data_IF_618881728520
#
_entry.id   IF_618881728520
#
_cell.length_a   1.000
_cell.length_b   1.000
_cell.length_c   1.000
_cell.angle_alpha   90.00
_cell.angle_beta   90.00
_cell.angle_gamma   90.00
#
_symmetry.space_group_name_H-M   'P 1'
#
loop_
_entity.id
_entity.type
_entity.pdbx_description
1 polymer ?
#
# COMPACT_ATOMS: atom_id res chain seq x y z
N UNK A 1 2.60 -14.87 -26.18
CA UNK A 1 3.23 -14.22 -24.97
C UNK A 1 4.06 -13.10 -25.84
N UNK A 2 4.50 -12.19 -24.81
CA UNK A 2 5.84 -11.13 -25.73
C UNK A 2 6.30 -10.83 -24.08
N UNK A 3 7.64 -11.66 -24.14
CA UNK A 3 8.54 -11.01 -23.11
C UNK A 3 9.31 -9.71 -22.91
N UNK A 4 9.46 -8.80 -21.97
CA UNK A 4 10.32 -8.04 -22.03
C UNK A 4 11.21 -7.78 -21.02
N UNK A 5 12.63 -7.19 -21.41
CA UNK A 5 14.08 -7.13 -20.50
C UNK A 5 14.13 -5.25 -21.07
N UNK A 6 14.00 -5.43 -19.24
CA UNK A 6 14.43 -3.35 -19.10
C UNK A 6 15.19 -3.22 -20.08
N UNK A 7 16.47 -4.36 -20.32
CA UNK A 7 17.46 -3.64 -20.75
C UNK A 7 17.49 -3.44 -22.62
N UNK A 8 16.99 -3.96 -22.92
CA UNK A 8 16.10 -3.99 -24.15
C UNK A 8 15.13 -2.64 -24.72
N UNK A 9 15.03 -2.07 -23.93
CA UNK A 9 13.74 -0.90 -23.82
C UNK A 9 14.65 0.60 -24.02
N UNK A 10 16.14 0.64 -23.60
CA UNK A 10 16.54 1.50 -23.37
C UNK A 10 18.18 1.27 -23.76
N UNK A 11 18.96 2.53 -24.23
CA UNK A 11 20.32 2.44 -24.53
C UNK A 11 20.87 2.79 -22.94
N UNK A 12 21.73 1.97 -22.25
CA UNK A 12 21.99 2.27 -20.89
C UNK A 12 22.99 3.55 -20.77
N UNK A 13 23.85 4.30 -22.31
CA UNK A 13 24.81 5.14 -22.42
C UNK A 13 24.27 6.24 -22.70
N UNK A 14 22.87 6.40 -23.33
CA UNK A 14 21.92 7.53 -23.37
C UNK A 14 21.09 7.62 -22.62
N UNK A 15 20.88 8.11 -21.63
CA UNK A 15 19.80 8.74 -20.86
C UNK A 15 18.63 9.17 -21.54
N UNK A 16 18.88 9.96 -22.72
CA UNK A 16 17.80 10.40 -23.78
C UNK A 16 17.04 9.29 -24.48
N UNK A 17 17.44 7.98 -24.10
CA UNK A 17 16.83 7.00 -24.39
C UNK A 17 15.39 6.45 -23.34
N UNK A 18 15.74 6.84 -22.45
CA UNK A 18 14.39 6.73 -21.10
C UNK A 18 13.07 7.37 -21.30
N UNK A 19 12.24 7.17 -21.76
CA UNK A 19 11.38 8.19 -21.62
C UNK A 19 10.64 9.22 -20.60
N UNK A 20 11.14 8.64 -19.72
CA UNK A 20 11.25 9.46 -18.32
C UNK A 20 12.69 9.69 -18.07
N UNK A 21 13.28 10.51 -18.23
CA UNK A 21 14.70 10.38 -17.97
C UNK A 21 14.63 10.39 -16.27
N UNK A 22 15.30 9.60 -15.66
CA UNK A 22 16.00 9.09 -14.35
C UNK A 22 15.29 7.86 -14.10
N UNK A 23 13.78 7.16 -14.48
CA UNK A 23 13.27 6.25 -14.50
C UNK A 23 13.15 5.37 -15.52
N UNK A 24 14.02 3.86 -14.91
CA UNK A 24 14.42 2.90 -15.26
C UNK A 24 12.74 2.11 -15.89
N UNK A 25 11.82 2.28 -15.35
CA UNK A 25 10.48 1.74 -15.12
C UNK A 25 9.74 2.02 -16.34
N UNK A 26 9.54 2.69 -16.89
CA UNK A 26 9.04 3.47 -17.82
C UNK A 26 9.58 3.37 -19.29
N UNK A 27 8.82 2.15 -19.85
CA UNK A 27 9.47 1.33 -20.85
C UNK A 27 9.13 1.72 -22.61
N UNK A 28 9.38 1.75 -23.29
CA UNK A 28 9.00 1.98 -24.84
C UNK A 28 8.98 0.03 -24.72
N UNK A 29 8.14 -0.32 -25.85
CA UNK A 29 8.30 -1.84 -26.37
C UNK A 29 7.85 -1.45 -27.50
N UNK A 30 8.63 -2.32 -28.50
CA UNK A 30 8.91 -2.23 -29.52
C UNK A 30 8.45 -3.63 -30.47
N UNK A 31 7.77 -4.14 -30.63
CA UNK A 31 7.88 -5.89 -31.54
C UNK A 31 8.05 -5.41 -32.82
N UNK A 32 9.20 -6.66 -33.57
CA UNK A 32 9.51 -6.61 -34.89
C UNK A 32 8.41 -7.02 -35.60
N UNK A 33 7.10 -7.34 -35.13
CA UNK A 33 6.19 -8.34 -36.13
C UNK A 33 4.89 -7.24 -35.31
N UNK A 34 4.02 -6.67 -36.16
CA UNK A 34 2.29 -6.50 -35.35
C UNK A 34 2.00 -7.79 -35.23
N UNK A 35 1.16 -7.15 -34.06
CA UNK A 35 0.31 -8.40 -33.17
C UNK A 35 -1.23 -7.72 -34.05
N UNK A 36 -2.10 -8.41 -35.44
CA UNK A 36 -3.39 -8.15 -35.28
C UNK A 36 -4.41 -8.77 -34.93
N UNK A 37 -5.37 -7.85 -34.31
CA UNK A 37 -6.30 -8.45 -33.94
C UNK A 37 -7.64 -9.11 -34.73
N UNK A 38 -7.49 -10.56 -34.73
CA UNK A 38 -8.73 -11.25 -35.80
C UNK A 38 -9.93 -10.56 -35.57
N UNK A 39 -10.60 -10.36 -36.48
CA UNK A 39 -11.91 -10.18 -37.09
C UNK A 39 -13.09 -10.87 -35.85
N UNK A 40 -14.01 -9.89 -35.28
CA UNK A 40 -14.84 -10.68 -33.68
C UNK A 40 -14.08 -10.67 -32.40
N UNK A 41 -12.77 -10.61 -32.29
CA UNK A 41 -11.84 -11.03 -30.80
C UNK A 41 -11.88 -9.59 -31.05
N UNK A 42 -11.66 -9.57 -29.41
CA UNK A 42 -10.70 -8.63 -28.65
C UNK A 42 -9.51 -9.47 -27.85
N UNK A 43 -8.63 -8.28 -27.90
CA UNK A 43 -7.68 -8.60 -26.53
C UNK A 43 -7.78 -8.37 -25.67
N UNK A 44 -7.21 -9.42 -24.98
CA UNK A 44 -6.49 -9.82 -23.32
C UNK A 44 -5.65 -9.72 -23.16
N UNK A 45 -5.22 -8.87 -22.12
CA UNK A 45 -3.66 -8.94 -21.71
C UNK A 45 -3.76 -8.97 -20.30
N UNK A 46 -2.62 -9.93 -19.53
CA UNK A 46 -2.35 -10.27 -18.34
C UNK A 46 -0.88 -9.91 -18.25
N UNK A 47 -0.39 -9.83 -17.16
CA UNK A 47 1.06 -9.90 -16.45
C UNK A 47 1.16 -11.80 -16.29
N UNK A 48 1.57 -12.60 -16.98
CA UNK A 48 2.29 -13.94 -17.00
C UNK A 48 2.88 -13.85 -15.48
N UNK A 49 4.27 -13.36 -16.14
CA UNK A 49 5.24 -12.97 -14.56
C UNK A 49 5.84 -12.11 -14.34
N UNK A 50 6.64 -11.84 -14.01
CA UNK A 50 7.68 -10.32 -13.35
C UNK A 50 8.47 -10.97 -12.18
N UNK A 51 9.86 -10.63 -12.56
CA UNK A 51 11.10 -10.87 -11.49
C UNK A 51 11.95 -9.09 -11.55
N UNK A 52 11.60 -8.39 -10.09
CA UNK A 52 11.33 -7.27 -10.27
C UNK A 52 12.63 -6.72 -8.84
N UNK A 53 13.96 -6.60 -8.89
CA UNK A 53 14.52 -6.10 -8.17
C UNK A 53 14.09 -4.92 -7.22
N UNK A 54 13.87 -5.41 -5.52
CA UNK A 54 13.23 -4.12 -4.82
C UNK A 54 14.58 -3.50 -4.01
N UNK A 55 14.39 -2.41 -4.97
CA UNK A 55 16.06 -1.88 -5.08
C UNK A 55 15.65 -0.14 -4.63
N UNK A 56 14.57 -0.12 -4.84
CA UNK A 56 14.24 1.81 -4.35
C UNK A 56 14.50 1.73 -2.70
N UNK A 57 14.44 3.06 -2.66
CA UNK A 57 14.88 3.62 -0.96
C UNK A 57 13.23 4.04 -0.29
N UNK A 58 12.89 3.81 0.93
CA UNK A 58 11.72 4.13 1.20
C UNK A 58 12.22 5.62 1.86
N UNK A 59 13.60 6.11 1.87
CA UNK A 59 13.91 7.49 2.54
C UNK A 59 14.59 7.78 0.82
N UNK A 60 14.16 9.09 0.47
CA UNK A 60 14.78 9.49 -1.08
C UNK A 60 14.13 11.00 -1.39
N UNK A 61 14.25 11.47 -2.48
CA UNK A 61 13.88 12.77 -2.69
C UNK A 61 12.97 12.20 -3.57
N UNK A 62 12.92 11.75 -4.77
CA UNK A 62 11.54 10.52 -5.33
C UNK A 62 10.43 10.75 -4.42
N UNK A 63 10.53 10.01 -3.25
CA UNK A 63 9.07 9.71 -2.93
C UNK A 63 8.95 10.66 -1.90
N UNK A 64 9.84 12.32 -2.01
CA UNK A 64 9.89 13.19 -0.82
C UNK A 64 9.76 12.36 0.64
N UNK A 65 10.44 11.60 0.38
CA UNK A 65 10.51 10.94 1.70
C UNK A 65 11.31 11.38 3.00
N UNK A 66 12.99 12.88 2.51
CA UNK A 66 13.95 12.26 3.07
C UNK A 66 14.50 13.90 3.56
N UNK A 67 13.29 14.72 3.74
CA UNK A 67 12.97 15.99 4.83
C UNK A 67 12.03 16.27 5.51
N UNK A 68 12.60 16.92 6.83
CA UNK A 68 11.25 17.46 7.57
C UNK A 68 11.48 19.51 7.87
N UNK A 69 11.05 20.07 7.03
CA UNK A 69 10.92 21.56 7.20
C UNK A 69 10.55 22.03 8.42
N UNK A 70 11.12 23.52 9.16
CA UNK A 70 11.24 23.87 10.54
C UNK A 70 9.91 25.33 9.88
N UNK A 71 9.69 25.91 10.24
CA UNK A 71 9.18 27.27 9.81
C UNK A 71 10.74 28.59 10.14
N UNK A 72 11.38 28.53 10.72
CA UNK A 72 12.86 28.96 10.68
C UNK A 72 13.74 29.11 9.41
N UNK A 73 13.42 27.90 8.12
CA UNK A 73 13.91 27.62 7.56
C UNK A 73 15.09 26.45 7.52
N UNK A 74 15.01 26.21 8.83
CA UNK A 74 16.35 24.94 8.91
C UNK A 74 15.30 23.63 8.14
N UNK A 75 15.98 22.45 7.51
CA UNK A 75 15.21 21.56 7.80
C UNK A 75 15.92 20.10 7.60
N UNK A 76 15.50 19.04 8.45
CA UNK A 76 16.28 17.61 8.20
C UNK A 76 16.41 17.20 7.21
N UNK A 77 17.66 16.78 6.63
CA UNK A 77 18.18 16.00 5.21
C UNK A 77 18.19 14.84 5.54
N UNK A 78 18.01 14.03 5.49
CA UNK A 78 18.57 12.49 5.05
C UNK A 78 19.25 12.13 3.79
N UNK A 79 20.16 11.04 4.32
CA UNK A 79 20.33 10.76 2.63
C UNK A 79 19.35 9.63 2.19
N UNK A 80 19.57 9.21 0.59
CA UNK A 80 18.90 8.56 0.49
C UNK A 80 18.97 6.82 0.89
N UNK A 81 18.57 6.49 1.75
CA UNK A 81 18.59 4.83 1.72
C UNK A 81 17.52 3.80 2.27
N UNK A 82 17.75 2.61 2.38
CA UNK A 82 16.72 1.85 3.10
C UNK A 82 16.92 1.58 4.25
N UNK A 83 16.25 2.71 5.22
CA UNK A 83 16.20 2.47 6.69
C UNK A 83 15.16 1.76 7.35
N UNK A 84 16.02 0.95 8.13
CA UNK A 84 15.10 0.15 9.27
C UNK A 84 15.08 1.74 10.21
N UNK A 85 13.64 1.43 11.21
CA UNK A 85 13.76 2.34 12.04
C UNK A 85 14.52 2.62 13.05
N UNK A 86 15.60 1.84 13.56
CA UNK A 86 16.04 2.13 14.50
C UNK A 86 17.74 2.69 13.77
N UNK A 87 18.04 2.72 12.71
CA UNK A 87 18.77 3.65 11.88
C UNK A 87 17.98 4.64 11.60
N UNK A 88 16.81 5.07 11.06
CA UNK A 88 15.94 6.60 10.65
C UNK A 88 15.99 7.28 11.74
N UNK A 89 15.68 6.59 13.33
CA UNK A 89 15.92 7.40 14.29
C UNK A 89 17.19 7.96 14.48
N UNK A 90 18.02 7.28 14.73
CA UNK A 90 19.78 7.19 14.23
C UNK A 90 20.16 8.77 14.13
N UNK A 91 20.12 8.14 12.88
CA UNK A 91 19.98 9.51 11.84
C UNK A 91 19.64 10.45 12.24
N UNK A 92 18.43 10.83 12.30
CA UNK A 92 17.42 11.59 12.80
C UNK A 92 18.34 12.77 13.56
N UNK A 93 18.19 11.80 14.92
CA UNK A 93 19.42 12.31 16.06
C UNK A 93 20.77 12.68 15.75
N UNK A 94 21.60 12.49 14.52
CA UNK A 94 22.80 12.61 14.46
C UNK A 94 22.69 13.81 13.64
N UNK A 95 21.57 14.16 12.74
CA UNK A 95 21.47 15.08 11.72
C UNK A 95 21.97 16.51 12.73
N UNK A 96 22.54 17.26 11.98
CA UNK A 96 22.28 19.03 12.80
C UNK A 96 21.29 19.74 12.44
N UNK A 97 19.88 18.89 13.29
CA UNK A 97 18.65 19.01 13.08
C UNK A 97 18.62 19.63 14.14
N UNK A 98 17.35 20.69 15.02
CA UNK A 98 17.20 20.73 16.34
C UNK A 98 16.26 19.79 17.17
N UNK A 99 16.20 18.30 17.11
CA UNK A 99 15.57 17.50 17.31
C UNK A 99 16.34 16.44 17.20
N UNK A 100 16.35 15.51 18.57
CA UNK A 100 16.71 13.90 18.64
C UNK A 100 15.12 13.29 18.43
N UNK A 101 15.40 11.78 18.03
CA UNK A 101 14.43 11.25 18.03
C UNK A 101 14.25 9.80 18.85
N UNK A 102 13.39 9.47 18.66
CA UNK A 102 13.44 8.00 19.90
C UNK A 102 12.26 7.19 19.63
N UNK A 103 12.16 5.90 19.46
CA UNK A 103 11.41 4.91 19.15
C UNK A 103 11.26 3.71 20.37
N UNK A 104 9.67 3.81 20.41
CA UNK A 104 8.92 3.16 21.41
C UNK A 104 8.76 1.96 20.82
N UNK A 105 9.00 0.58 20.53
CA UNK A 105 8.99 -0.86 20.27
C UNK A 105 7.39 -1.48 20.46
N UNK A 106 6.60 -0.88 21.61
CA UNK A 106 5.80 -1.57 22.09
C UNK A 106 4.59 -0.81 21.79
N UNK A 107 4.78 0.31 21.60
CA UNK A 107 3.50 1.03 20.84
C UNK A 107 3.99 1.91 19.64
N UNK A 108 4.95 1.26 18.94
CA UNK A 108 5.07 1.47 17.40
C UNK A 108 5.28 2.83 17.48
N UNK A 109 5.97 3.87 18.22
CA UNK A 109 5.80 4.89 17.75
C UNK A 109 7.26 5.66 18.16
N UNK A 110 7.11 6.99 17.39
CA UNK A 110 8.31 7.68 17.53
C UNK A 110 7.88 8.91 17.87
N UNK A 111 8.93 9.49 18.85
CA UNK A 111 9.50 10.96 20.04
C UNK A 111 10.30 11.16 19.28
N UNK A 112 9.91 13.07 18.99
CA UNK A 112 10.76 13.81 18.54
C UNK A 112 10.62 14.76 19.75
N UNK A 113 11.79 15.34 20.12
CA UNK A 113 12.39 16.05 21.85
C UNK A 113 13.01 17.36 20.71
N UNK A 114 12.30 18.37 21.15
CA UNK A 114 12.78 20.09 20.95
C UNK A 114 14.47 19.60 21.60
N UNK A 115 15.91 19.48 20.78
CA UNK A 115 16.75 19.90 21.55
C UNK A 115 17.59 21.66 21.46
N UNK A 116 17.05 22.20 20.91
CA UNK A 116 17.31 23.67 21.24
C UNK A 116 16.58 24.37 21.99
N UNK A 117 17.34 25.64 22.66
CA UNK A 117 16.72 26.33 23.48
C UNK A 117 15.55 27.12 23.52
N UNK A 118 14.99 27.50 22.22
CA UNK A 118 13.83 27.94 21.59
C UNK A 118 12.71 26.85 21.43
N UNK A 119 11.62 27.41 21.50
CA UNK A 119 10.56 27.04 21.08
C UNK A 119 10.58 27.23 19.02
N UNK A 120 10.40 25.52 18.45
CA UNK A 120 10.56 25.32 17.41
C UNK A 120 9.15 24.83 16.39
N UNK A 121 8.81 25.30 15.15
CA UNK A 121 7.94 25.23 14.58
C UNK A 121 7.63 24.01 13.40
N UNK A 122 7.63 22.86 13.85
CA UNK A 122 7.55 21.41 12.97
C UNK A 122 6.66 21.10 11.31
N UNK A 123 6.63 21.47 10.41
CA UNK A 123 5.95 22.04 8.96
C UNK A 123 5.44 20.63 8.67
N UNK A 124 4.95 19.66 9.11
CA UNK A 124 4.87 18.35 8.56
C UNK A 124 3.36 18.24 7.48
N UNK A 125 2.78 19.66 7.00
CA UNK A 125 1.93 19.74 6.24
C UNK A 125 3.06 19.86 4.87
N UNK A 126 4.01 20.75 4.80
CA UNK A 126 5.04 20.78 4.02
C UNK A 126 5.09 20.04 2.89
N UNK A 127 5.05 20.44 1.36
CA UNK A 127 5.30 18.91 0.35
C UNK A 127 6.46 18.32 0.62
N UNK A 128 7.13 18.19 1.44
CA UNK A 128 8.94 17.84 1.14
C UNK A 128 9.13 17.05 2.81
N UNK A 129 7.75 17.63 3.54
CA UNK A 129 8.08 16.38 4.86
C UNK A 129 6.78 15.88 4.95
N UNK A 130 5.82 15.84 3.87
CA UNK A 130 4.45 15.14 4.58
C UNK A 130 4.83 13.52 4.10
N UNK A 131 5.71 13.32 3.49
CA UNK A 131 5.94 11.50 2.97
C UNK A 131 6.86 10.89 4.29
N UNK A 132 8.04 11.78 4.90
CA UNK A 132 8.62 11.16 6.38
C UNK A 132 7.90 11.36 7.54
N UNK A 133 7.39 12.25 7.78
CA UNK A 133 6.18 12.76 8.24
C UNK A 133 4.99 11.54 8.61
N UNK A 134 4.87 11.32 7.28
CA UNK A 134 3.24 10.10 7.59
C UNK A 134 4.22 8.50 7.90
N UNK A 135 5.48 8.14 7.58
CA UNK A 135 5.92 7.47 7.73
C UNK A 135 6.58 7.38 9.23
N UNK A 136 6.73 8.54 9.50
CA UNK A 136 7.43 8.32 11.26
C UNK A 136 6.09 8.30 12.08
N UNK A 137 4.68 8.07 11.20
CA UNK A 137 3.36 8.01 11.94
C UNK A 137 2.90 9.16 12.37
N UNK A 138 3.40 10.62 12.51
CA UNK A 138 2.73 11.83 12.55
C UNK A 138 1.70 12.20 11.23
N UNK A 139 0.54 12.61 12.19
CA UNK A 139 -0.30 13.45 11.26
C UNK A 139 0.20 14.83 10.20
N UNK A 140 -0.84 15.21 9.26
CA UNK A 140 -0.07 15.99 8.33
C UNK A 140 -0.47 17.65 8.65
N UNK A 141 -0.44 17.74 10.70
CA UNK A 141 -0.51 19.05 10.84
C UNK A 141 0.68 19.90 11.44
N UNK A 142 1.15 20.81 11.38
CA UNK A 142 2.17 21.27 11.95
C UNK A 142 2.18 21.77 13.41
N UNK A 143 3.36 21.73 13.87
CA UNK A 143 3.23 21.65 15.51
C UNK A 143 4.32 22.48 15.69
N UNK A 144 3.74 23.10 17.30
CA UNK A 144 4.84 23.59 17.58
C UNK A 144 5.30 22.75 19.33
N UNK A 145 6.78 23.48 19.15
CA UNK A 145 7.15 22.59 20.38
C UNK A 145 8.39 23.28 21.30
N UNK A 146 7.88 23.76 22.65
CA UNK A 146 8.61 24.52 23.20
C UNK A 146 10.38 23.53 23.39
N UNK A 147 11.13 24.94 24.30
CA UNK A 147 12.34 24.24 24.55
C UNK A 147 12.39 23.09 25.32
N UNK A 148 12.76 21.65 25.20
CA UNK A 148 13.13 20.41 26.01
C UNK A 148 11.96 20.04 25.99
N UNK A 149 10.64 20.15 25.08
CA UNK A 149 9.13 19.48 25.18
C UNK A 149 9.33 17.97 24.08
N UNK A 150 9.01 17.96 23.83
CA UNK A 150 8.57 16.32 22.78
C UNK A 150 7.28 16.22 22.53
N UNK A 151 7.23 15.79 21.52
CA UNK A 151 6.01 15.24 20.60
C UNK A 151 6.10 13.65 20.17
N UNK A 152 5.10 12.80 20.37
CA UNK A 152 5.00 11.47 19.72
C UNK A 152 3.98 11.56 18.64
N UNK A 153 4.46 10.58 17.77
CA UNK A 153 3.47 10.59 16.44
C UNK A 153 2.02 9.97 16.68
N UNK A 154 1.22 10.49 16.17
CA UNK A 154 -0.05 10.14 16.53
C UNK A 154 -0.66 8.89 15.63
N UNK A 155 -0.10 8.21 15.01
CA UNK A 155 0.07 6.85 14.48
C UNK A 155 1.45 6.21 14.92
N UNK A 156 1.08 4.92 14.14
CA UNK A 156 2.04 3.83 14.20
C UNK A 156 2.98 4.35 12.61
N UNK A 157 4.37 3.90 13.42
CA UNK A 157 5.45 3.96 12.50
C UNK A 157 5.11 3.16 10.83
N UNK A 158 5.24 3.70 9.65
CA UNK A 158 5.04 2.60 8.80
C UNK A 158 5.95 3.04 7.37
N UNK A 159 6.95 2.27 7.80
CA UNK A 159 8.44 2.88 6.69
C UNK A 159 7.99 2.18 5.30
N UNK A 160 7.29 1.45 5.11
CA UNK A 160 6.81 1.13 3.64
C UNK A 160 6.09 2.07 2.76
N UNK A 161 6.91 2.99 2.16
CA UNK A 161 5.55 3.87 1.29
C UNK A 161 4.98 3.54 -0.08
N UNK A 162 5.73 2.40 -0.57
CA UNK A 162 5.26 1.66 -1.40
C UNK A 162 4.74 0.40 -0.75
N UNK A 163 3.10 0.27 -1.15
CA UNK A 163 2.64 -1.12 -0.70
C UNK A 163 2.35 -1.56 -2.41
N UNK A 164 2.20 -1.53 -2.73
CA UNK A 164 1.88 -2.28 -4.23
C UNK A 164 2.42 -1.67 -5.71
N UNK A 165 2.35 -2.60 -6.03
CA UNK A 165 3.24 -1.72 -7.55
C UNK A 165 1.73 -2.27 -8.36
N UNK A 166 1.87 -1.01 -9.66
CA UNK A 166 0.66 -1.36 -10.94
C UNK A 166 1.04 -1.11 -12.21
N UNK A 167 1.39 -2.36 -12.78
CA UNK A 167 1.47 -2.13 -14.33
C UNK A 167 0.64 -1.58 -15.24
N UNK A 168 1.22 -0.08 -15.72
CA UNK A 168 0.37 0.55 -16.28
C UNK A 168 0.87 0.37 -18.19
N UNK A 169 -0.61 0.78 -18.81
CA UNK A 169 0.32 1.01 -19.96
C UNK A 169 -0.63 2.29 -21.29
N UNK A 170 -0.38 2.70 -21.95
CA UNK A 170 -0.67 3.45 -23.09
C UNK A 170 -1.65 2.54 -23.99
N UNK A 171 -2.15 1.81 -23.53
CA UNK A 171 -2.98 0.26 -24.61
C UNK A 171 -4.19 1.39 -23.45
N UNK A 172 -5.39 1.24 -24.24
CA UNK A 172 -6.85 1.81 -23.91
C UNK A 172 -7.77 0.32 -23.26
N UNK A 173 -7.32 0.01 -22.26
CA UNK A 173 -8.39 -0.25 -21.21
C UNK A 173 -9.35 -0.02 -20.97
N UNK A 174 -10.61 -1.46 -21.31
CA UNK A 174 -12.02 -1.34 -20.67
C UNK A 174 -12.59 -1.80 -19.86
N UNK A 175 -11.87 -2.35 -18.85
CA UNK A 175 -13.05 -3.55 -17.99
C UNK A 175 -11.89 -2.93 -16.27
N UNK A 176 -11.17 -1.85 -16.34
CA UNK A 176 -10.36 -1.98 -15.38
C UNK A 176 -10.81 -0.39 -14.61
N UNK A 177 -11.49 -1.05 -13.73
CA UNK A 177 -12.17 0.04 -12.43
C UNK A 177 -11.53 0.46 -11.52
N UNK A 178 -11.03 2.07 -10.91
CA UNK A 178 -10.27 2.43 -9.92
C UNK A 178 -11.22 3.55 -9.28
N UNK A 179 -11.21 3.97 -7.88
CA UNK A 179 -11.88 4.91 -6.74
C UNK A 179 -10.69 6.10 -7.12
N UNK A 180 -10.04 6.47 -7.91
CA UNK A 180 -9.23 7.67 -8.30
C UNK A 180 -10.44 8.95 -8.58
N UNK A 181 -10.22 10.12 -7.82
CA UNK A 181 -11.48 11.14 -8.36
C UNK A 181 -10.91 11.63 -10.08
N UNK A 182 -11.91 11.58 -11.24
CA UNK A 182 -11.35 12.08 -12.58
C UNK A 182 -11.72 11.17 -13.12
N UNK A 183 -12.60 9.81 -12.68
CA UNK A 183 -12.35 8.93 -14.22
C UNK A 183 -12.30 7.53 -13.36
N UNK A 184 -13.36 6.41 -13.70
CA UNK A 184 -13.18 5.61 -13.39
C UNK A 184 -12.38 4.20 -13.96
N UNK A 185 -12.06 4.55 -14.90
CA UNK A 185 -11.28 3.62 -15.68
C UNK A 185 -10.22 3.94 -16.23
N UNK A 186 -9.10 3.08 -15.67
CA UNK A 186 -7.46 3.31 -16.04
C UNK A 186 -7.24 1.93 -17.05
N UNK A 187 -5.86 2.14 -17.48
CA UNK A 187 -5.08 1.69 -18.28
C UNK A 187 -4.24 0.87 -17.25
N UNK A 188 -4.73 0.06 -16.12
CA UNK A 188 -3.89 -0.77 -15.43
C UNK A 188 -3.59 -2.17 -15.95
N UNK A 189 -2.87 -2.88 -16.39
CA UNK A 189 -2.54 -3.94 -16.95
C UNK A 189 -2.63 -5.21 -15.93
N UNK A 190 -1.93 -4.74 -14.82
CA UNK A 190 -2.50 -5.80 -13.78
C UNK A 190 -2.05 -4.75 -12.39
N UNK A 191 -1.78 -5.93 -11.02
CA UNK A 191 -1.20 -5.39 -9.47
C UNK A 191 -0.29 -6.66 -9.11
N UNK A 192 0.56 -5.55 -8.87
CA UNK A 192 1.64 -6.43 -8.71
C UNK A 192 2.23 -6.06 -6.94
N UNK A 193 1.42 -7.21 -6.24
CA UNK A 193 1.45 -7.11 -4.94
C UNK A 193 2.98 -7.38 -4.57
N UNK A 194 3.76 -6.59 -3.41
CA UNK A 194 5.37 -6.45 -2.86
C UNK A 194 4.99 -7.38 -1.87
N UNK A 195 3.84 -8.89 -1.83
CA UNK A 195 4.58 -9.44 -0.25
C UNK A 195 5.55 -8.93 0.35
N UNK A 196 5.84 -10.32 1.40
CA UNK A 196 7.14 -10.19 2.35
C UNK A 196 8.11 -9.95 1.78
N UNK A 197 8.57 -9.38 0.93
CA UNK A 197 9.76 -8.82 0.30
C UNK A 197 10.87 -7.95 1.15
N UNK A 198 11.50 -8.42 1.32
CA UNK A 198 12.80 -7.13 1.89
C UNK A 198 13.65 -6.58 1.00
N UNK A 199 14.49 -4.72 1.26
CA UNK A 199 15.03 -4.94 0.12
C UNK A 199 16.16 -5.54 -0.34
N UNK A 200 16.72 -5.24 -1.11
CA UNK A 200 17.29 -5.89 -1.78
C UNK A 200 17.11 -7.30 -2.29
N UNK A 201 15.89 -7.89 -2.15
CA UNK A 201 15.55 -9.07 -2.66
C UNK A 201 14.75 -8.89 -3.81
N UNK A 202 14.27 -10.23 -4.50
CA UNK A 202 13.63 -10.30 -5.76
C UNK A 202 12.05 -10.46 -5.61
N UNK A 203 11.49 -9.48 -6.18
CA UNK A 203 9.78 -9.41 -6.37
C UNK A 203 9.43 -10.09 -7.19
N UNK A 204 9.28 -11.60 -7.13
CA UNK A 204 8.27 -12.74 -8.06
C UNK A 204 6.68 -12.38 -8.20
N UNK A 205 6.09 -12.34 -9.18
CA UNK A 205 5.35 -12.52 -9.59
C UNK A 205 4.64 -13.19 -10.62
N UNK A 206 3.73 -14.61 -10.02
CA UNK A 206 3.33 -15.63 -10.30
C UNK A 206 1.56 -15.45 -11.27
N UNK A 207 1.34 -15.35 -12.45
CA UNK A 207 -0.46 -15.51 -12.56
C UNK A 207 -1.13 -16.02 -11.89
N UNK A 208 -0.70 -17.54 -11.16
CA UNK A 208 -1.84 -18.73 -10.78
C UNK A 208 -1.70 -18.26 -9.40
N UNK A 209 -1.05 -17.30 -8.56
CA UNK A 209 -0.96 -17.00 -7.17
C UNK A 209 -1.33 -15.76 -6.68
N UNK A 210 -1.80 -15.12 -7.89
CA UNK A 210 -2.13 -13.57 -7.47
C UNK A 210 -4.13 -13.35 -8.53
N UNK A 211 -4.63 -14.45 -8.28
CA UNK A 211 -5.87 -14.29 -9.06
C UNK A 211 -5.78 -14.13 -10.56
N UNK A 212 -6.02 -14.72 -11.41
CA UNK A 212 -5.98 -14.52 -12.84
C UNK A 212 -6.98 -13.47 -13.02
N UNK A 213 -6.22 -12.23 -13.60
CA UNK A 213 -6.70 -11.06 -13.89
C UNK A 213 -6.43 -10.47 -15.40
N UNK A 214 -7.41 -10.17 -16.48
CA UNK A 214 -6.78 -9.73 -18.02
C UNK A 214 -7.48 -8.29 -18.36
N UNK A 215 -6.94 -7.47 -18.81
CA UNK A 215 -7.44 -6.08 -19.30
C UNK A 215 -7.81 -6.93 -20.83
N UNK A 216 -8.97 -5.85 -20.78
CA UNK A 216 -9.41 -5.89 -22.39
C UNK A 216 -8.93 -4.74 -22.75
N UNK A 217 -8.39 -4.46 -24.21
CA UNK A 217 -7.98 -3.55 -24.66
C UNK A 217 -9.09 -3.25 -26.06
N UNK A 218 -8.83 -2.74 -26.55
CA UNK A 218 -9.80 -1.69 -27.92
C UNK A 218 -9.00 -1.95 -28.92
N UNK A 219 -7.78 -1.74 -28.93
CA UNK A 219 -7.08 -1.84 -30.34
C UNK A 219 -6.87 -2.57 -31.21
N UNK A 220 -6.92 -2.76 -32.52
CA UNK A 220 -6.71 -3.32 -33.89
C UNK A 220 -5.86 -3.91 -33.60
N UNK A 221 -4.18 -3.12 -33.60
CA UNK A 221 -2.72 -3.68 -33.64
C UNK A 221 -2.34 -3.56 -32.13
N UNK A 222 -0.99 -4.07 -31.95
CA UNK A 222 -0.20 -3.84 -31.25
C UNK A 222 0.81 -4.23 -31.71
N UNK A 223 2.01 -3.05 -32.25
CA UNK A 223 2.74 -3.22 -32.46
C UNK A 223 4.30 -1.98 -31.76
N UNK A 224 3.51 -1.27 -30.91
CA UNK A 224 4.40 -0.35 -29.85
C UNK A 224 3.88 0.07 -29.01
N UNK A 225 4.07 -0.29 -27.46
CA UNK A 225 3.25 0.56 -26.61
C UNK A 225 4.10 0.75 -25.59
N UNK A 226 3.90 1.42 -24.78
CA UNK A 226 4.31 2.07 -23.40
C UNK A 226 3.96 0.83 -22.30
N UNK A 227 4.90 0.82 -21.33
CA UNK A 227 4.83 0.44 -19.74
C UNK A 227 5.39 0.60 -19.00
N UNK A 228 4.74 1.36 -17.59
CA UNK A 228 5.60 1.60 -16.40
C UNK A 228 4.85 1.47 -15.40
N UNK A 229 6.01 0.86 -14.18
CA UNK A 229 5.72 0.32 -13.26
C UNK A 229 5.34 1.63 -12.53
N UNK A 230 4.69 1.41 -11.65
CA UNK A 230 3.84 3.38 -10.62
C UNK A 230 3.39 2.48 -9.17
N UNK A 231 3.48 3.23 -8.10
CA UNK A 231 2.71 3.23 -6.75
C UNK A 231 1.54 3.18 -6.84
N UNK A 232 1.04 3.11 -5.54
CA UNK A 232 -0.33 3.24 -5.03
C UNK A 232 -1.38 4.63 -5.37
N UNK A 233 0.15 5.63 -5.61
CA UNK A 233 -0.67 7.06 -5.72
C UNK A 233 -0.28 7.70 -7.51
N UNK A 234 -0.07 6.86 -8.36
CA UNK A 234 0.24 6.81 -9.60
C UNK A 234 1.96 7.33 -10.02
N UNK A 235 2.17 7.34 -9.12
CA UNK A 235 4.28 7.55 -9.23
C UNK A 235 4.87 6.87 -10.09
N UNK A 236 5.79 6.83 -10.97
CA UNK A 236 6.77 6.18 -11.09
C UNK A 236 8.05 5.41 -10.25
N UNK A 237 7.41 4.02 -10.49
CA UNK A 237 8.97 3.53 -9.44
C UNK A 237 10.65 3.86 -9.73
N UNK A 238 11.26 4.12 -9.07
CA UNK A 238 12.76 3.77 -9.70
C UNK A 238 13.40 2.71 -9.33
N UNK A 239 13.90 2.13 -10.29
CA UNK A 239 14.83 0.40 -9.61
C UNK A 239 15.86 1.03 -9.58
N UNK A 240 17.04 1.70 -9.36
CA UNK A 240 18.26 2.27 -8.94
C UNK A 240 18.64 1.76 -10.30
N UNK A 241 18.47 2.07 -11.25
CA UNK A 241 18.80 1.51 -12.97
C UNK A 241 19.40 -0.41 -12.42
N UNK A 242 18.75 -0.89 -11.47
CA UNK A 242 18.33 -1.98 -11.63
C UNK A 242 17.81 -2.97 -13.32
N UNK A 243 18.13 -4.23 -13.95
CA UNK A 243 17.14 -4.57 -14.66
C UNK A 243 16.68 -5.81 -14.09
N UNK A 244 15.36 -5.59 -15.08
CA UNK A 244 14.27 -6.94 -14.70
C UNK A 244 13.36 -7.01 -15.66
N UNK A 245 12.49 -8.31 -15.57
CA UNK A 245 11.81 -8.78 -16.40
C UNK A 245 10.29 -9.27 -16.32
N UNK A 246 9.73 -9.11 -17.59
CA UNK A 246 8.27 -8.91 -17.60
C UNK A 246 7.62 -9.77 -18.42
N UNK A 247 6.70 -10.30 -18.34
CA UNK A 247 6.06 -11.15 -19.15
C UNK A 247 4.62 -11.28 -19.38
N UNK A 248 4.28 -10.57 -20.81
CA UNK A 248 2.95 -10.40 -20.57
C UNK A 248 1.87 -11.34 -21.68
N UNK A 249 0.91 -11.99 -21.43
CA UNK A 249 0.27 -13.30 -22.05
C UNK A 249 -0.47 -11.92 -23.28
N UNK A 250 -0.86 -11.99 -24.25
CA UNK A 250 -1.55 -11.74 -25.40
C UNK A 250 -2.77 -12.53 -25.37
N UNK A 251 -3.74 -12.60 -25.41
CA UNK A 251 -5.01 -13.41 -25.92
C UNK A 251 -5.74 -13.15 -26.96
N UNK A 252 -6.77 -13.52 -28.01
CA UNK A 252 -7.17 -13.12 -28.58
C UNK A 252 -8.55 -13.80 -28.01
N UNK A 253 -9.78 -13.62 -27.64
CA UNK A 253 -11.34 -14.07 -27.34
C UNK A 253 -12.35 -13.48 -28.23
N UNK A 254 -12.97 -14.33 -28.64
CA UNK A 254 -14.41 -14.00 -29.17
C UNK A 254 -15.33 -13.54 -28.63
N UNK A 255 -15.40 -11.82 -28.74
CA UNK A 255 -16.33 -11.07 -28.58
C UNK A 255 -17.97 -11.21 -27.78
N UNK A 256 -18.59 -12.55 -28.80
CA UNK A 256 -19.92 -13.05 -28.18
C UNK A 256 -19.47 -14.12 -27.00
N UNK A 257 -18.51 -14.48 -27.05
CA UNK A 257 -18.53 -15.64 -25.43
C UNK A 257 -18.19 -14.85 -24.10
N UNK A 258 -17.96 -13.85 -23.94
CA UNK A 258 -17.99 -12.51 -23.02
C UNK A 258 -19.40 -12.54 -22.84
N UNK A 259 -20.11 -12.68 -23.78
CA UNK A 259 -21.74 -12.09 -23.91
C UNK A 259 -22.77 -13.55 -22.91
N UNK A 260 -22.25 -14.87 -23.19
CA UNK A 260 -22.53 -15.82 -23.02
C UNK A 260 -22.39 -16.56 -21.94
N UNK A 261 -21.18 -16.32 -21.19
CA UNK A 261 -20.53 -16.95 -19.90
C UNK A 261 -21.76 -15.86 -18.22
N UNK A 262 -22.83 -15.21 -18.64
CA UNK A 262 -23.77 -14.81 -17.84
C UNK A 262 -25.23 -16.11 -18.19
N UNK A 263 -25.43 -16.99 -17.31
CA UNK A 263 -26.90 -17.53 -17.21
C UNK A 263 -27.53 -16.39 -17.09
N UNK A 264 -28.16 -16.18 -17.84
CA UNK A 264 -29.35 -15.26 -18.06
C UNK A 264 -30.43 -15.22 -16.43
N UNK A 265 -30.00 -14.84 -15.41
CA UNK A 265 -30.64 -14.47 -14.15
C UNK A 265 -32.03 -13.85 -14.03
N UNK A 266 -33.00 -14.18 -14.77
CA UNK A 266 -34.26 -12.87 -15.50
C UNK A 266 -34.59 -12.79 -13.64
N UNK A 267 -33.45 -11.37 -13.66
CA UNK A 267 -34.03 -10.49 -12.14
C UNK A 267 -35.81 -9.96 -12.61
N UNK A 268 -36.35 -10.38 -11.72
CA UNK A 268 -37.76 -10.24 -12.20
C UNK A 268 -37.29 -8.47 -11.83
N UNK A 269 -38.26 -8.02 -13.39
CA UNK A 269 -38.11 -6.40 -13.30
C UNK A 269 -39.35 -5.73 -12.04
N UNK A 270 -38.30 -5.34 -11.30
CA UNK A 270 -38.81 -3.95 -10.09
C UNK A 270 -39.37 -3.52 -10.99
N UNK A 271 -40.45 -3.39 -11.02
CA UNK A 271 -41.81 -1.84 -11.87
C UNK A 271 -41.78 -1.00 -10.84
N UNK A 272 -41.11 -0.44 -10.92
CA UNK A 272 -41.17 0.89 -10.50
C UNK A 272 -42.82 1.33 -10.54
N UNK A 273 -43.15 1.78 -9.52
CA UNK A 273 -44.76 2.09 -9.79
C UNK A 273 -44.78 3.39 -9.46
N UNK A 274 -45.29 4.34 -11.13
CA UNK A 274 -45.25 5.53 -11.29
C UNK A 274 -45.90 6.18 -10.14
N UNK A 275 -45.43 6.47 -9.38
CA UNK A 275 -45.90 7.45 -8.47
C UNK A 275 -46.65 9.14 -9.09
N UNK A 276 -48.28 9.05 -8.96
CA UNK A 276 -48.81 9.60 -9.78
C UNK A 276 -48.42 10.97 -8.68
N UNK A 277 -48.22 12.21 -9.13
CA UNK A 277 -48.37 13.59 -8.74
C UNK A 277 -49.22 14.08 -8.60
N UNK A 278 -49.90 13.77 -7.77
CA UNK A 278 -51.30 14.72 -7.44
C UNK A 278 -51.21 15.91 -6.53
N UNK A 279 -50.46 17.19 -7.12
CA UNK A 279 -51.56 18.68 -6.25
C UNK A 279 -52.28 18.21 -5.37
N UNK A 280 -51.97 18.27 -4.43
CA UNK A 280 -53.52 19.11 -3.27
C UNK A 280 -53.27 19.82 -2.58
N UNK A 281 -53.13 21.57 -2.85
CA UNK A 281 -53.17 22.84 -1.99
C UNK A 281 -54.17 22.57 -0.87
N UNK A 282 -53.77 22.50 0.40
CA UNK A 282 -54.45 23.07 1.25
C UNK A 282 -53.75 23.66 2.67
N UNK A 283 -54.19 24.45 2.93
CA UNK A 283 -53.71 25.68 4.41
C UNK A 283 -53.99 24.81 5.73
N UNK A 284 -53.46 25.63 6.68
CA UNK A 284 -53.75 25.73 8.25
C UNK A 284 -53.38 24.31 8.77
N UNK A 285 -52.41 24.60 10.14
CA UNK A 285 -52.47 25.58 10.78
C UNK A 285 -50.90 25.67 12.35
N UNK A 286 -50.76 26.99 12.76
CA UNK A 286 -50.16 26.90 13.57
C UNK A 286 -50.31 26.24 14.85
N UNK A 287 -49.24 24.92 15.86
CA UNK A 287 -49.34 24.71 16.81
C UNK A 287 -48.14 25.06 17.48
N UNK A 288 -47.74 25.68 18.17
CA UNK A 288 -46.88 25.89 19.19
C UNK A 288 -46.36 24.80 20.41
N UNK A 289 -44.78 23.64 20.14
CA UNK A 289 -44.67 23.15 20.62
C UNK A 289 -43.85 24.09 22.09
N UNK A 290 -43.89 23.12 23.27
CA UNK A 290 -43.72 23.89 24.33
C UNK A 290 -42.37 23.86 24.36
N UNK A 291 -41.10 24.98 25.15
CA UNK A 291 -40.01 24.84 25.50
C UNK A 291 -39.77 24.23 26.45
N UNK A 292 -39.17 23.37 26.09
CA UNK A 292 -38.29 22.44 27.73
C UNK A 292 -37.78 23.72 28.52
N UNK A 293 -37.92 23.66 29.88
CA UNK A 293 -36.77 24.68 30.90
C UNK A 293 -35.53 24.52 30.94
N UNK A 294 -34.78 24.96 31.18
CA UNK A 294 -32.91 24.35 31.25
C UNK A 294 -32.37 23.96 31.99
N UNK A 295 -31.84 22.93 31.76
CA UNK A 295 -31.22 22.12 33.31
C UNK A 295 -30.02 23.06 33.74
N UNK A 296 -29.90 23.20 35.44
CA UNK A 296 -28.87 23.63 35.71
C UNK A 296 -28.09 22.78 36.23
N UNK A 297 -26.70 23.48 36.34
CA UNK A 297 -25.74 22.72 36.64
C UNK A 297 -25.67 22.18 38.06
N UNK A 298 -25.45 20.91 38.40
CA UNK A 298 -25.04 19.74 39.45
C UNK A 298 -23.71 20.72 40.11
N UNK A 299 -23.59 20.91 41.28
CA UNK A 299 -22.56 21.77 42.19
C UNK A 299 -21.19 20.36 41.50
N UNK A 300 -20.06 20.47 41.76
CA UNK A 300 -19.17 19.34 41.65
C UNK A 300 -18.64 19.12 43.37
N UNK A 301 -18.75 17.59 43.42
CA UNK A 301 -18.49 16.67 44.40
C UNK A 301 -17.06 16.55 44.39
N UNK A 302 -16.72 17.22 45.74
CA UNK A 302 -15.44 17.58 46.47
C UNK A 302 -15.33 15.67 46.71
N UNK A 303 -13.95 15.42 46.33
CA UNK A 303 -13.57 14.02 46.21
C UNK A 303 -12.55 14.38 47.66
N UNK A 304 -12.69 13.54 48.21
CA UNK A 304 -11.45 13.33 49.59
C UNK A 304 -9.91 13.01 48.96
N UNK A 305 -8.88 13.62 49.92
CA UNK A 305 -7.76 13.85 49.74
C UNK A 305 -7.17 11.46 49.89
N UNK A 306 -6.71 11.66 48.89
CA UNK A 306 -5.86 10.05 48.61
C UNK A 306 -4.44 10.65 50.01
N UNK A 307 -5.11 9.38 50.43
CA UNK A 307 -3.58 9.10 51.56
C UNK A 307 -2.03 8.87 51.09
N UNK A 308 -1.28 9.18 51.45
CA UNK A 308 -0.10 9.44 51.06
C UNK A 308 1.27 7.95 50.93
N UNK A 309 1.28 7.86 49.66
CA UNK A 309 1.99 7.28 49.55
C UNK A 309 3.29 6.36 49.97
N UNK A 310 4.01 5.17 50.99
CA UNK A 310 5.03 5.29 51.82
C UNK A 310 6.20 5.63 50.29
N UNK A 311 7.01 6.06 51.14
CA UNK A 311 8.83 5.76 50.04
C UNK A 311 9.31 4.60 50.60
N UNK A 312 9.68 4.33 49.55
CA UNK A 312 10.84 2.94 49.96
C UNK A 312 12.20 3.59 49.88
N UNK A 313 12.61 3.37 51.68
CA UNK A 313 14.09 3.47 52.02
C UNK A 313 15.16 2.87 51.06
N UNK A 314 16.17 3.09 51.05
CA UNK A 314 17.06 2.43 49.90
C UNK A 314 18.15 1.37 50.50
N UNK A 315 18.85 0.85 49.52
CA UNK A 315 19.88 0.09 49.55
C UNK A 315 20.56 -0.40 48.13
N UNK A 316 21.58 0.03 47.71
CA UNK A 316 22.66 -0.30 46.70
C UNK A 316 22.97 -1.36 47.51
N UNK A 317 23.12 -2.30 45.76
CA UNK A 317 24.43 -3.08 45.69
C UNK A 317 23.62 -3.72 44.15
N UNK A 318 24.58 -3.35 42.93
CA UNK A 318 23.97 -3.93 41.02
C UNK A 318 25.09 -5.56 41.80
N UNK A 319 24.62 -6.23 41.14
CA UNK A 319 25.65 -7.35 41.13
C UNK A 319 26.17 -7.18 39.37
N UNK A 320 27.15 -7.47 39.34
CA UNK A 320 27.96 -7.62 38.06
C UNK A 320 27.86 -9.50 37.63
N UNK A 321 27.33 -9.46 36.73
CA UNK A 321 26.78 -10.21 36.44
C UNK A 321 27.71 -11.41 34.92
N UNK A 322 28.36 -11.84 35.23
CA UNK A 322 29.30 -13.09 34.36
C UNK A 322 28.53 -13.38 33.22
N UNK A 323 29.03 -13.50 32.16
CA UNK A 323 28.38 -14.18 30.92
C UNK A 323 28.36 -15.50 30.78
N UNK A 324 27.75 -16.42 30.78
CA UNK A 324 27.65 -17.75 30.83
C UNK A 324 26.64 -18.29 29.65
N UNK A 325 26.82 -18.30 28.46
CA UNK A 325 25.66 -19.09 27.57
C UNK A 325 24.50 -20.10 28.40
N UNK A 326 23.55 -19.41 28.50
CA UNK A 326 22.58 -20.51 28.77
C UNK A 326 22.02 -21.54 27.83
N UNK A 327 22.17 -22.76 27.66
CA UNK A 327 21.80 -23.62 27.01
C UNK A 327 19.53 -23.78 26.14
N UNK A 328 19.55 -24.13 24.87
CA UNK A 328 18.43 -23.14 24.63
C UNK A 328 17.42 -24.45 25.03
N UNK A 329 16.50 -24.18 25.71
CA UNK A 329 15.40 -24.62 26.41
C UNK A 329 14.38 -24.78 24.76
N UNK A 330 14.45 -26.14 25.09
CA UNK A 330 13.64 -27.18 23.81
C UNK A 330 11.97 -26.53 23.87
N UNK A 331 12.03 -26.15 22.35
CA UNK A 331 10.83 -25.36 22.05
C UNK A 331 9.63 -26.71 22.22
N UNK A 332 8.43 -26.93 22.49
CA UNK A 332 7.83 -27.90 22.77
C UNK A 332 6.98 -27.97 21.23
N UNK A 333 7.11 -29.37 20.90
CA UNK A 333 6.79 -29.56 19.43
C UNK A 333 5.56 -29.91 19.73
N UNK A 334 4.44 -28.94 19.06
CA UNK A 334 3.28 -29.13 18.53
C UNK A 334 3.37 -30.42 17.48
N UNK A 335 2.87 -31.50 18.33
CA UNK A 335 2.48 -33.09 17.34
C UNK A 335 1.25 -32.68 16.43
N UNK A 336 1.09 -31.84 15.49
CA UNK A 336 -0.06 -31.71 14.28
C UNK A 336 -0.98 -33.15 14.53
N UNK A 337 -2.03 -33.60 14.71
CA UNK A 337 -2.78 -34.47 14.39
C UNK A 337 -2.92 -35.22 13.07
N UNK A 338 -2.15 -36.66 13.25
CA UNK A 338 -1.70 -37.02 12.14
C UNK A 338 -3.07 -37.50 11.12
N UNK A 339 -2.82 -37.09 9.90
CA UNK A 339 -4.26 -37.23 9.47
C UNK A 339 -4.39 -38.82 9.14
N UNK A 340 -5.56 -39.38 9.46
CA UNK A 340 -5.65 -41.19 9.41
C UNK A 340 -5.46 -41.56 7.83
N UNK A 341 -4.80 -42.27 7.79
CA UNK A 341 -4.24 -42.86 6.41
C UNK A 341 -5.52 -43.38 5.61
N UNK A 342 -6.20 -44.09 6.34
CA UNK A 342 -7.40 -44.38 6.09
C UNK A 342 -8.82 -43.45 5.37
N UNK A 343 -8.48 -42.30 5.99
CA UNK A 343 -9.30 -40.39 5.47
C UNK A 343 -9.17 -40.64 4.34
N UNK A 344 -7.80 -40.67 4.07
CA UNK A 344 -7.05 -40.05 3.20
C UNK A 344 -7.76 -40.97 1.52
N UNK A 345 -7.28 -42.36 2.07
CA UNK A 345 -8.02 -43.38 0.90
C UNK A 345 -9.05 -43.44 0.66
N UNK A 346 -10.20 -43.17 1.74
CA UNK A 346 -11.72 -42.43 1.87
C UNK A 346 -12.22 -41.34 0.81
N UNK A 347 -11.43 -40.67 0.70
CA UNK A 347 -11.42 -39.05 0.14
C UNK A 347 -11.37 -39.43 -1.50
N UNK A 348 -9.88 -40.29 -1.51
CA UNK A 348 -9.94 -40.70 -2.91
C UNK A 348 -10.46 -41.42 -3.60
N UNK A 349 -11.08 -42.52 -3.10
CA UNK A 349 -12.08 -42.92 -3.62
C UNK A 349 -13.74 -42.17 -3.65
N UNK A 350 -13.73 -41.48 -2.93
CA UNK A 350 -15.29 -41.17 -2.99
C UNK A 350 -14.70 -39.69 -4.48
N UNK A 351 -14.10 -39.25 -4.60
CA UNK A 351 -13.24 -38.12 -5.32
C UNK A 351 -13.17 -39.45 -6.85
N UNK A 352 -13.00 -40.13 -7.06
CA UNK A 352 -12.66 -41.10 -8.27
C UNK A 352 -14.26 -41.52 -8.70
N UNK A 353 -15.11 -41.37 -7.54
CA UNK A 353 -16.36 -42.32 -7.38
C UNK A 353 -17.54 -41.17 -8.43
N UNK A 354 -17.23 -39.91 -7.65
CA UNK A 354 -17.69 -38.55 -8.08
C UNK A 354 -17.19 -37.99 -9.78
N UNK A 355 -16.09 -38.66 -9.78
CA UNK A 355 -15.20 -38.29 -11.59
C UNK A 355 -15.94 -39.21 -12.34
N UNK A 356 -16.11 -40.84 -12.12
CA UNK A 356 -17.20 -41.54 -12.87
C UNK A 356 -18.79 -41.34 -13.05
N UNK A 357 -18.85 -40.41 -11.79
CA UNK A 357 -20.71 -40.55 -11.88
C UNK A 357 -21.16 -38.91 -13.07
N UNK A 358 -19.51 -38.07 -12.95
CA UNK A 358 -19.98 -37.28 -13.65
C UNK A 358 -19.64 -37.60 -14.78
N UNK A 359 -19.28 -38.03 -15.55
CA UNK A 359 -19.89 -38.68 -16.78
C UNK A 359 -19.06 -37.50 -18.20
N UNK A 360 -17.93 -37.07 -17.97
CA UNK A 360 -17.20 -35.96 -19.37
C UNK A 360 -16.40 -37.01 -19.74
N UNK A 361 -16.88 -37.52 -21.25
CA UNK A 361 -15.80 -37.92 -22.31
C UNK A 361 -14.60 -37.04 -23.08
#
# INVERSE_FOLDING_TARGET
MVHIRSKDCYDETDSSSQLTPGFNTHLQVTLNSVIERIPGHRFHISLSSAEIPFTWYNVSAHLKSRQIELSSGTSLNLDEANYNIYELVAAITAAAFPYSATYDIKTNKVTLTNTDSTTRFINFASNDSKELSKMLGFDRLNREVTSGAFISSDGAVNLRPVHSMFLYSNLAASNVLTTTYGGNIENILDKIPLGNVDPLQVIAYDYYETAPFSTIITTDAVQSFEVSLRDQNGKLIQLNNARYELSLLIEQRLSYELEMDHPAHPYPAITRRKGEDKEEVDKKDKEEEPKKPPLTPSPPTIAPPLAPRPQPLGGSTIPILSSTPAAPTPVPTIKRPRIDEEQLQRQEMELDQAIMLAGIL
#
